data_IF_677210329084
#
_entry.id   IF_677210329084
#
_cell.length_a   1.000
_cell.length_b   1.000
_cell.length_c   1.000
_cell.angle_alpha   90.00
_cell.angle_beta   90.00
_cell.angle_gamma   90.00
#
_symmetry.space_group_name_H-M   'P 1'
#
loop_
_entity.id
_entity.type
_entity.pdbx_description
1 polymer ?
#
# COMPACT_ATOMS: atom_id res chain seq x y z
N UNK A 1 -18.41 9.68 -11.04
CA UNK A 1 -17.84 8.61 -10.43
C UNK A 1 -16.29 9.40 -9.48
N UNK A 2 -16.83 9.11 -8.16
CA UNK A 2 -16.40 9.61 -6.97
C UNK A 2 -14.46 9.12 -7.80
N UNK A 3 -13.83 9.53 -7.51
CA UNK A 3 -12.54 8.54 -7.28
C UNK A 3 -12.01 8.72 -6.06
N UNK A 4 -12.18 7.28 -5.30
CA UNK A 4 -11.77 6.94 -4.36
C UNK A 4 -10.18 6.39 -4.45
N UNK A 5 -9.46 7.07 -3.42
CA UNK A 5 -8.36 6.60 -3.54
C UNK A 5 -7.99 5.33 -2.73
N UNK A 6 -7.00 4.96 -2.85
CA UNK A 6 -6.96 3.12 -2.02
C UNK A 6 -5.66 2.92 -1.84
N UNK A 7 -5.48 2.31 -0.65
CA UNK A 7 -3.91 2.19 -0.25
C UNK A 7 -3.38 0.84 -0.09
N UNK A 8 -2.59 -0.31 0.00
CA UNK A 8 -2.68 -1.27 0.58
C UNK A 8 -0.92 -1.58 1.45
N UNK A 9 -0.58 -1.88 2.00
CA UNK A 9 0.00 -2.80 3.06
C UNK A 9 0.06 -4.07 3.31
N UNK A 10 1.18 -4.72 2.35
CA UNK A 10 0.95 -6.12 2.21
C UNK A 10 2.54 -6.88 2.74
N UNK A 11 2.35 -8.04 3.41
CA UNK A 11 2.91 -9.41 3.50
C UNK A 11 3.22 -9.29 2.47
N UNK A 12 4.89 -9.83 1.39
CA UNK A 12 5.24 -9.86 0.54
C UNK A 12 6.52 -11.21 0.53
N UNK A 13 5.90 -12.43 0.37
CA UNK A 13 6.66 -13.77 0.63
C UNK A 13 7.41 -13.68 -1.02
N UNK A 14 8.51 -13.97 -1.27
CA UNK A 14 9.28 -14.50 -2.20
C UNK A 14 9.74 -15.96 -1.71
N UNK A 15 9.72 -16.41 -2.98
CA UNK A 15 9.93 -17.73 -3.50
C UNK A 15 11.24 -18.15 -2.12
N UNK A 16 12.19 -17.83 -2.26
CA UNK A 16 13.70 -18.11 -1.46
C UNK A 16 13.80 -17.44 -0.25
N UNK A 17 12.40 -17.49 0.32
CA UNK A 17 13.08 -17.91 1.65
C UNK A 17 13.03 -16.33 2.27
N UNK A 18 12.80 -14.98 2.21
CA UNK A 18 13.02 -13.72 2.28
C UNK A 18 11.84 -13.56 1.86
N UNK A 19 10.82 -12.31 2.70
CA UNK A 19 10.05 -11.85 2.25
C UNK A 19 9.62 -10.66 3.25
N UNK A 20 9.33 -9.52 2.43
CA UNK A 20 8.99 -7.92 3.25
C UNK A 20 7.63 -7.28 3.12
N UNK A 21 7.78 -6.03 3.67
CA UNK A 21 6.22 -5.56 3.83
C UNK A 21 6.31 -4.60 2.55
N UNK A 22 5.25 -4.67 2.03
CA UNK A 22 5.07 -3.73 0.46
C UNK A 22 4.02 -2.65 0.79
N UNK A 23 4.38 -1.83 -0.16
CA UNK A 23 2.77 -0.85 0.03
C UNK A 23 2.46 -0.18 -1.37
N UNK A 24 1.36 0.02 -1.47
CA UNK A 24 0.82 0.53 -3.21
C UNK A 24 -0.19 1.76 -2.62
N UNK A 25 -0.44 2.78 -3.27
CA UNK A 25 -1.27 3.32 -3.22
C UNK A 25 -2.06 3.91 -4.87
N UNK A 26 -3.28 3.77 -4.79
CA UNK A 26 -4.15 3.76 -6.03
C UNK A 26 -4.99 4.69 -5.95
N UNK A 27 -4.80 5.73 -7.05
CA UNK A 27 -5.46 6.87 -7.68
C UNK A 27 -7.00 6.35 -7.80
N UNK A 28 -6.70 5.15 -8.65
CA UNK A 28 -8.15 4.22 -8.70
C UNK A 28 -7.76 3.04 -8.94
N UNK A 29 -8.78 1.87 -9.12
CA UNK A 29 -8.06 0.43 -9.03
C UNK A 29 -7.47 0.19 -10.18
N UNK A 30 -6.45 -1.16 -9.56
CA UNK A 30 -5.74 -1.66 -10.20
C UNK A 30 -4.35 -0.63 -11.18
N UNK A 31 -4.48 1.02 -10.78
CA UNK A 31 -3.32 1.89 -11.36
C UNK A 31 -2.26 2.21 -10.40
N UNK A 32 -1.64 1.65 -9.63
CA UNK A 32 -0.98 2.16 -8.62
C UNK A 32 -0.27 3.40 -8.84
N UNK A 33 -0.70 4.77 -8.22
CA UNK A 33 0.42 5.64 -8.70
C UNK A 33 1.45 6.28 -7.54
N UNK A 34 1.89 5.09 -6.91
CA UNK A 34 3.08 4.91 -6.37
C UNK A 34 3.33 3.58 -5.51
N UNK A 35 4.53 2.65 -5.07
CA UNK A 35 4.74 1.87 -4.73
C UNK A 35 6.19 1.57 -3.87
N UNK A 36 6.44 0.64 -3.16
CA UNK A 36 7.94 0.62 -2.72
C UNK A 36 7.74 -0.44 -1.20
N UNK A 37 8.94 -1.01 -1.07
CA UNK A 37 8.98 -1.56 -0.03
C UNK A 37 9.06 -1.18 1.13
N UNK A 38 9.03 -1.90 2.43
CA UNK A 38 8.80 -1.37 3.91
C UNK A 38 9.42 -2.63 4.57
N UNK A 39 10.24 -1.86 5.71
CA UNK A 39 10.93 -3.14 6.72
C UNK A 39 9.71 -3.60 7.60
N UNK A 40 8.47 -2.97 7.67
CA UNK A 40 7.74 -3.31 8.97
C UNK A 40 5.92 -2.60 8.15
N UNK A 41 5.01 -3.20 8.85
CA UNK A 41 4.07 -2.81 8.42
C UNK A 41 3.20 -1.57 8.86
N UNK A 42 4.18 -0.84 10.07
CA UNK A 42 4.09 0.31 10.64
C UNK A 42 4.98 1.12 9.56
N UNK A 43 5.84 1.04 9.43
CA UNK A 43 6.61 2.08 8.31
C UNK A 43 5.97 1.79 6.99
N UNK A 44 5.15 1.14 6.39
CA UNK A 44 4.59 0.89 5.25
C UNK A 44 3.10 1.90 5.47
N UNK A 45 2.63 1.33 6.76
CA UNK A 45 1.40 2.97 7.04
C UNK A 45 2.42 4.32 6.91
N UNK A 46 3.13 4.45 7.57
CA UNK A 46 4.03 5.63 7.66
C UNK A 46 3.98 6.05 5.95
N UNK A 47 4.78 5.61 5.36
CA UNK A 47 5.22 6.13 4.23
C UNK A 47 3.80 6.34 3.46
N UNK A 48 3.04 5.30 2.92
CA UNK A 48 1.67 5.50 2.40
C UNK A 48 0.88 6.85 3.45
N UNK A 49 0.82 7.45 4.77
CA UNK A 49 0.57 8.54 4.89
C UNK A 49 1.08 9.70 4.44
N UNK A 50 2.41 9.32 4.32
CA UNK A 50 3.48 11.07 3.91
C UNK A 50 2.92 11.39 2.32
N UNK A 51 3.13 9.63 1.47
CA UNK A 51 2.56 10.53 -0.12
C UNK A 51 1.53 10.88 -0.36
N UNK A 52 0.61 10.38 0.64
CA UNK A 52 -0.56 10.60 0.43
C UNK A 52 -1.30 12.45 0.70
N UNK A 53 -0.36 12.37 1.60
CA UNK A 53 -0.61 13.91 2.05
C UNK A 53 0.53 15.54 1.41
N UNK A 54 1.49 14.13 0.34
CA UNK A 54 2.44 14.84 -0.44
C UNK A 54 1.83 14.85 -2.05
N UNK A 55 0.72 13.97 -2.42
CA UNK A 55 -0.24 14.25 -3.03
C UNK A 55 -1.36 15.66 -2.81
N UNK A 56 -1.92 15.52 -1.80
CA UNK A 56 -2.67 16.49 -1.29
C UNK A 56 -4.07 15.92 -1.03
N UNK A 57 -3.77 14.60 -0.55
CA UNK A 57 -5.01 13.35 -0.55
C UNK A 57 -4.77 13.13 1.29
N UNK A 58 -6.30 13.60 1.86
CA UNK A 58 -6.52 13.16 2.83
C UNK A 58 -6.43 11.70 3.35
N UNK A 59 -5.39 11.55 4.13
CA UNK A 59 -5.13 9.93 4.65
C UNK A 59 -7.13 9.50 5.16
N UNK A 60 -7.58 10.44 5.72
CA UNK A 60 -9.09 9.45 6.26
C UNK A 60 -9.70 9.30 5.47
N UNK A 61 -9.60 10.04 3.90
CA UNK A 61 -10.48 9.88 2.89
C UNK A 61 -10.39 8.68 1.89
N UNK A 62 -8.88 8.15 2.20
CA UNK A 62 -8.20 6.97 1.70
C UNK A 62 -8.93 5.32 2.19
N UNK A 63 -9.13 4.85 1.74
CA UNK A 63 -9.21 2.75 1.96
C UNK A 63 -7.99 2.48 2.01
N UNK A 64 -7.08 2.50 3.64
CA UNK A 64 -6.20 1.56 3.57
C UNK A 64 -6.63 0.45 3.77
N UNK A 65 -6.08 -0.65 3.12
CA UNK A 65 -5.94 -2.40 3.41
C UNK A 65 -4.62 -2.76 4.30
N UNK A 66 -4.84 -4.08 5.38
CA UNK A 66 -3.38 -4.42 5.48
C UNK A 66 -3.56 -5.84 5.57
N UNK A 67 -2.88 -6.28 4.78
CA UNK A 67 -2.80 -7.82 4.55
C UNK A 67 -1.72 -8.62 4.89
N UNK A 68 -1.76 -9.02 5.40
CA UNK A 68 -0.62 -9.75 6.24
C UNK A 68 -0.32 -10.99 6.07
N UNK A 69 -1.39 -12.21 5.03
CA UNK A 69 -0.99 -13.08 4.59
C UNK A 69 -0.59 -13.25 3.04
N UNK A 70 0.88 -13.41 2.72
CA UNK A 70 0.69 -13.93 1.40
C UNK A 70 -0.16 -13.63 -0.02
N UNK A 71 -0.69 -12.38 0.22
CA UNK A 71 -1.70 -12.44 -0.62
C UNK A 71 -1.27 -11.04 -2.15
N UNK A 72 0.15 -10.98 -2.29
CA UNK A 72 0.55 -10.42 -3.52
C UNK A 72 0.24 -10.70 -5.21
N UNK A 73 -0.05 -11.96 -4.91
CA UNK A 73 -0.87 -12.84 -6.26
C UNK A 73 -2.01 -12.18 -6.46
N UNK A 74 -2.65 -11.28 -5.70
CA UNK A 74 -4.38 -10.78 -5.93
C UNK A 74 -4.66 -9.30 -5.50
N UNK A 75 -3.40 -8.55 -5.96
CA UNK A 75 -2.76 -6.66 -5.89
C UNK A 75 -2.86 -6.38 -7.16
#
# INVERSE_FOLDING_TARGET
MTMRWQAIVCWRSEAEGGGGWHWRVFQRPGDPVAEGAASSQEEGLRIIREKLLALGVDPARVSIEIWDEGAWDKC
#
